data_IF_126305737493
#
_entry.id   IF_126305737493
#
_cell.length_a   1.000
_cell.length_b   1.000
_cell.length_c   1.000
_cell.angle_alpha   90.00
_cell.angle_beta   90.00
_cell.angle_gamma   90.00
#
_symmetry.space_group_name_H-M   'P 1'
#
loop_
_entity.id
_entity.type
_entity.pdbx_description
1 polymer ?
#
# COMPACT_ATOMS: atom_id res chain seq x y z
N UNK A 1 -6.01 4.08 -2.89
CA UNK A 1 -6.60 3.19 -1.11
C UNK A 1 -7.63 2.37 -1.83
N UNK A 2 -7.84 1.35 -1.30
CA UNK A 2 -9.10 0.56 -1.68
C UNK A 2 -9.39 0.50 -0.03
N UNK A 3 -11.25 0.34 0.54
CA UNK A 3 -11.53 0.07 1.71
C UNK A 3 -12.12 -0.90 1.96
N UNK A 4 -12.53 -1.46 0.70
CA UNK A 4 -12.61 -3.14 0.86
C UNK A 4 -11.43 -4.01 0.68
N UNK A 5 -11.15 -4.75 1.73
CA UNK A 5 -9.76 -5.76 1.75
C UNK A 5 -10.38 -7.42 0.72
N UNK A 6 -9.14 -7.88 0.64
CA UNK A 6 -9.42 -9.26 -0.29
C UNK A 6 -8.52 -9.81 -1.56
N UNK A 7 -8.26 -10.83 -1.67
CA UNK A 7 -7.39 -11.09 -2.57
C UNK A 7 -7.81 -10.79 -4.39
N UNK A 8 -9.26 -11.04 -4.22
CA UNK A 8 -10.02 -10.49 -5.41
C UNK A 8 -10.70 -10.05 -5.79
N UNK A 9 -10.24 -8.31 -4.83
CA UNK A 9 -10.82 -7.52 -5.60
C UNK A 9 -10.21 -6.06 -6.55
N UNK A 10 -10.35 -5.63 -7.56
CA UNK A 10 -10.09 -5.15 -8.54
C UNK A 10 -8.69 -4.95 -8.58
N UNK A 11 -8.61 -3.99 -7.38
CA UNK A 11 -7.24 -3.22 -7.06
C UNK A 11 -6.03 -4.32 -6.60
N UNK A 12 -6.43 -5.28 -6.13
CA UNK A 12 -5.63 -6.53 -5.66
C UNK A 12 -5.28 -7.07 -6.92
N UNK A 13 -6.37 -7.63 -7.98
CA UNK A 13 -5.59 -8.28 -8.74
C UNK A 13 -4.59 -7.68 -9.91
N UNK A 14 -5.19 -6.45 -10.02
CA UNK A 14 -3.97 -5.23 -11.26
C UNK A 14 -3.30 -5.38 -10.41
N UNK A 15 -2.93 -5.22 -9.76
CA UNK A 15 -1.53 -4.93 -8.38
C UNK A 15 -0.54 -6.10 -8.56
N UNK A 16 -1.46 -7.27 -8.53
CA UNK A 16 -0.14 -8.82 -8.90
C UNK A 16 -0.30 -8.80 -10.42
N UNK A 17 -0.75 -8.48 -11.27
CA UNK A 17 -0.51 -8.36 -12.68
C UNK A 17 0.42 -7.51 -13.20
N UNK A 18 0.73 -6.17 -12.62
CA UNK A 18 1.60 -5.34 -12.56
C UNK A 18 2.66 -5.86 -12.05
N UNK A 19 2.93 -6.83 -11.07
CA UNK A 19 4.05 -6.64 -10.11
C UNK A 19 4.70 -5.97 -8.98
N UNK A 20 3.56 -5.26 -8.66
CA UNK A 20 3.58 -4.14 -7.83
C UNK A 20 3.27 -4.67 -6.50
N UNK A 21 3.88 -4.40 -5.32
CA UNK A 21 3.38 -4.29 -3.63
C UNK A 21 2.05 -3.69 -3.77
N UNK A 22 0.87 -4.12 -3.42
CA UNK A 22 -0.67 -4.01 -3.16
C UNK A 22 -0.47 -4.06 -1.44
N UNK A 23 -0.91 -3.05 -0.69
CA UNK A 23 -1.81 -3.33 0.81
C UNK A 23 -3.41 -2.53 -0.31
N UNK A 24 -4.48 -3.91 1.18
CA UNK A 24 -5.71 -3.24 0.68
C UNK A 24 -6.38 -2.94 2.19
N UNK A 25 -7.76 -2.47 2.14
CA UNK A 25 -8.37 -3.06 3.20
C UNK A 25 -7.95 -2.19 4.91
N UNK A 26 -7.00 -1.12 5.00
CA UNK A 26 -6.28 -0.85 5.99
C UNK A 26 -7.36 0.75 6.50
N UNK A 27 -7.99 -0.51 7.73
CA UNK A 27 -8.46 0.69 8.38
C UNK A 27 -8.47 1.77 8.65
N UNK A 28 -9.24 3.51 8.69
CA UNK A 28 -9.13 4.38 8.63
C UNK A 28 -7.88 5.19 7.95
N UNK A 29 -7.37 4.39 6.67
CA UNK A 29 -6.79 4.72 5.71
C UNK A 29 -6.41 6.20 4.94
N UNK A 30 -8.08 6.53 4.83
CA UNK A 30 -8.51 7.68 3.73
C UNK A 30 -8.14 8.75 5.11
N UNK A 31 -8.79 8.36 5.92
CA UNK A 31 -8.77 9.35 7.26
C UNK A 31 -6.78 9.88 7.66
N UNK A 32 -6.46 9.10 7.70
CA UNK A 32 -4.87 8.93 8.39
C UNK A 32 -4.05 9.84 7.11
N UNK A 33 -4.13 9.24 5.60
CA UNK A 33 -3.49 9.89 5.06
C UNK A 33 -3.72 10.93 3.87
N UNK A 34 -3.21 12.02 3.64
CA UNK A 34 -3.30 13.21 3.15
C UNK A 34 -2.75 13.00 2.05
N UNK A 35 -3.29 14.21 0.61
CA UNK A 35 -2.49 14.07 -0.59
C UNK A 35 -1.42 15.02 -0.51
N UNK A 36 -0.38 14.37 -0.84
CA UNK A 36 0.96 14.87 -0.81
C UNK A 36 2.23 13.91 0.21
N UNK A 37 1.04 13.16 0.78
CA UNK A 37 2.05 12.36 2.07
C UNK A 37 3.21 11.49 1.21
N UNK A 38 4.24 11.64 1.26
CA UNK A 38 5.32 10.39 1.31
C UNK A 38 4.94 9.06 1.87
N UNK A 39 4.68 7.47 0.85
CA UNK A 39 4.72 6.51 1.78
C UNK A 39 4.96 5.73 1.60
N UNK A 40 5.73 4.34 2.24
CA UNK A 40 6.01 3.32 2.12
C UNK A 40 5.22 2.42 2.25
N UNK A 41 5.37 1.21 1.48
CA UNK A 41 4.50 0.46 0.94
C UNK A 41 4.93 -1.11 1.39
N UNK A 42 4.87 -2.35 2.71
CA UNK A 42 5.55 -3.70 2.78
C UNK A 42 4.63 -4.30 2.35
N UNK A 43 4.30 -4.74 1.06
CA UNK A 43 3.52 -6.08 0.44
C UNK A 43 3.52 -7.25 0.92
N UNK A 44 5.18 -7.24 1.23
CA UNK A 44 5.34 -8.94 2.03
C UNK A 44 4.69 -9.05 3.74
N UNK A 45 4.38 -7.19 4.24
CA UNK A 45 4.36 -7.90 5.53
C UNK A 45 2.59 -7.21 5.67
N UNK A 46 2.58 -6.56 4.87
CA UNK A 46 1.20 -6.26 4.42
C UNK A 46 1.21 -4.81 5.86
N UNK A 47 2.21 -3.83 5.82
CA UNK A 47 2.15 -2.63 6.11
C UNK A 47 2.72 -1.55 5.54
N UNK A 48 1.51 -0.42 6.16
CA UNK A 48 2.02 0.89 5.07
C UNK A 48 2.79 1.62 6.33
N UNK A 49 3.00 3.06 6.28
CA UNK A 49 4.30 3.62 6.80
C UNK A 49 4.19 4.87 6.04
N UNK A 50 3.72 6.34 6.80
CA UNK A 50 3.87 7.79 6.52
C UNK A 50 5.47 8.02 6.81
N UNK A 51 5.86 8.26 5.34
CA UNK A 51 7.68 8.99 5.57
C UNK A 51 8.27 7.77 4.56
N UNK A 52 9.24 8.44 3.84
CA UNK A 52 10.01 7.96 3.63
C UNK A 52 10.42 6.25 3.86
N UNK A 53 11.33 5.52 2.88
CA UNK A 53 11.63 4.25 3.79
C UNK A 53 12.91 4.28 4.78
N UNK A 54 12.97 3.57 5.93
CA UNK A 54 14.14 3.54 6.48
C UNK A 54 15.19 3.04 6.24
N UNK A 55 15.20 2.63 4.81
CA UNK A 55 16.15 1.56 3.91
C UNK A 55 16.45 2.10 2.59
N UNK A 56 17.64 1.96 2.20
CA UNK A 56 17.99 2.25 1.28
C UNK A 56 17.38 1.31 -0.37
N UNK A 57 16.68 2.36 -1.03
CA UNK A 57 16.16 1.25 -1.87
C UNK A 57 16.55 0.91 -3.59
N UNK A 58 18.24 1.25 -3.31
CA UNK A 58 18.79 1.30 -4.84
C UNK A 58 19.84 0.09 -4.20
N UNK A 59 19.86 -0.58 -3.74
CA UNK A 59 20.52 -2.08 -3.46
C UNK A 59 19.83 -3.39 -4.02
#
# INVERSE_FOLDING_TARGET
VERRGGMLIHGAIIARELGIPCVNGVAGASEALRDGDIVTVDGNLGIVTVGPPDFDLER
#
